data_IF_508715908251
#
_entry.id   IF_508715908251
#
_cell.length_a   1.000
_cell.length_b   1.000
_cell.length_c   1.000
_cell.angle_alpha   90.00
_cell.angle_beta   90.00
_cell.angle_gamma   90.00
#
_symmetry.space_group_name_H-M   'P 1'
#
loop_
_entity.id
_entity.type
_entity.pdbx_description
1 polymer ?
#
# COMPACT_ATOMS: atom_id res chain seq x y z
N UNK A 1 13.05 -17.32 7.83
CA UNK A 1 12.00 -16.88 6.39
C UNK A 1 12.17 -15.33 6.68
N UNK A 2 13.16 -14.26 5.34
CA UNK A 2 13.01 -12.76 5.44
C UNK A 2 12.01 -12.27 5.11
N UNK A 3 10.90 -11.90 5.71
CA UNK A 3 10.02 -11.33 4.91
C UNK A 3 10.25 -9.67 4.75
N UNK A 4 10.07 -9.47 3.47
CA UNK A 4 10.21 -8.18 2.76
C UNK A 4 9.05 -7.36 3.18
N UNK A 5 9.17 -6.37 3.93
CA UNK A 5 7.24 -5.11 3.43
C UNK A 5 7.32 -4.20 2.67
N UNK A 6 5.87 -3.96 2.04
CA UNK A 6 6.14 -2.96 1.04
C UNK A 6 5.13 -2.27 1.72
N UNK A 7 5.90 -0.42 1.80
CA UNK A 7 5.03 0.78 1.71
C UNK A 7 4.55 1.10 0.57
N UNK A 8 2.97 0.73 0.43
CA UNK A 8 2.11 0.87 -0.98
C UNK A 8 1.30 2.50 -0.36
N UNK A 9 1.68 3.27 -1.61
CA UNK A 9 0.85 4.73 -1.83
C UNK A 9 -0.14 4.66 -2.94
N UNK A 10 -1.21 4.98 -2.73
CA UNK A 10 -2.30 5.52 -3.62
C UNK A 10 -2.81 6.34 -3.98
N UNK A 11 -2.38 7.19 -4.93
CA UNK A 11 -2.34 8.86 -5.24
C UNK A 11 -3.89 9.21 -5.33
N UNK A 12 -4.35 10.17 -5.43
CA UNK A 12 -5.77 10.30 -5.78
C UNK A 12 -5.65 10.12 -7.69
N UNK A 13 -5.41 10.60 -8.22
CA UNK A 13 -5.15 10.41 -9.50
C UNK A 13 -5.08 8.95 -10.41
N UNK A 14 -4.96 7.92 -8.78
CA UNK A 14 -5.17 6.52 -9.21
C UNK A 14 -3.92 5.93 -9.57
N UNK A 15 -2.97 6.55 -9.28
CA UNK A 15 -1.29 5.94 -9.52
C UNK A 15 -0.91 5.32 -8.11
N UNK A 16 -0.44 3.89 -8.54
CA UNK A 16 -0.09 3.03 -7.19
C UNK A 16 1.62 3.38 -7.56
N UNK A 17 2.16 3.54 -5.82
CA UNK A 17 3.48 3.58 -5.88
C UNK A 17 3.81 2.22 -4.43
N UNK A 18 4.52 1.51 -4.82
CA UNK A 18 5.22 0.64 -4.21
C UNK A 18 6.89 0.48 -3.60
N UNK A 19 6.60 0.47 -1.86
CA UNK A 19 8.20 0.62 -1.69
C UNK A 19 8.81 -0.46 -0.96
N UNK A 20 9.91 -1.34 -1.19
CA UNK A 20 9.96 -2.31 -0.62
C UNK A 20 10.88 -1.73 1.03
N UNK A 21 10.82 -2.41 2.21
CA UNK A 21 11.11 -1.94 3.23
C UNK A 21 11.86 -3.65 3.87
N UNK A 22 12.81 -2.95 4.58
CA UNK A 22 13.63 -4.68 5.30
C UNK A 22 12.68 -5.26 6.75
N UNK A 23 11.76 -4.17 6.87
CA UNK A 23 11.46 -4.55 8.08
C UNK A 23 9.98 -4.01 8.34
N UNK A 24 8.83 -4.47 8.92
CA UNK A 24 7.58 -3.82 9.51
C UNK A 24 7.87 -2.57 10.02
N UNK A 25 8.57 -2.38 11.17
CA UNK A 25 8.88 -1.42 11.83
C UNK A 25 9.44 -0.04 10.75
N UNK A 26 10.40 -0.30 10.02
CA UNK A 26 10.49 0.68 8.99
C UNK A 26 9.24 1.29 7.36
N UNK A 27 8.54 0.13 7.24
CA UNK A 27 7.61 0.21 6.68
C UNK A 27 6.67 1.51 7.09
N UNK A 28 5.89 1.31 8.39
CA UNK A 28 5.16 2.04 9.41
C UNK A 28 5.65 2.93 9.44
N UNK A 29 7.33 3.41 9.88
CA UNK A 29 7.59 4.83 10.13
C UNK A 29 7.68 5.45 9.00
N UNK A 30 7.50 5.34 7.70
CA UNK A 30 7.74 5.56 6.24
C UNK A 30 6.26 5.93 6.02
N UNK A 31 5.24 4.94 6.38
CA UNK A 31 3.96 5.21 6.36
C UNK A 31 3.49 6.81 7.04
N UNK A 32 4.04 6.93 8.43
CA UNK A 32 3.61 7.72 8.94
C UNK A 32 4.34 9.32 8.72
N UNK A 33 5.48 9.23 8.08
CA UNK A 33 6.40 10.23 7.47
C UNK A 33 5.41 10.69 6.00
N UNK A 34 5.31 9.81 5.45
CA UNK A 34 4.65 10.13 4.08
C UNK A 34 2.99 10.89 4.92
N UNK A 35 2.13 10.41 5.57
CA UNK A 35 0.89 10.27 6.03
C UNK A 35 1.13 12.26 6.37
N UNK A 36 2.40 12.77 6.75
CA UNK A 36 2.51 13.80 7.58
C UNK A 36 3.06 14.57 6.76
N UNK A 37 3.60 13.75 5.55
CA UNK A 37 3.92 15.28 4.37
C UNK A 37 2.68 15.32 3.37
N UNK A 38 1.66 13.88 3.38
CA UNK A 38 0.60 14.52 3.02
C UNK A 38 -0.49 15.32 3.12
N UNK A 39 -0.63 15.61 4.48
CA UNK A 39 -1.78 16.30 5.09
C UNK A 39 -1.49 17.99 4.58
N UNK A 40 -0.70 18.15 4.35
CA UNK A 40 -0.62 19.42 3.64
C UNK A 40 -0.79 19.76 1.93
N UNK A 41 -1.06 18.59 1.53
CA UNK A 41 -1.06 18.79 -0.34
C UNK A 41 -2.40 17.72 -0.61
N UNK A 42 -2.67 16.86 0.23
CA UNK A 42 -4.29 16.10 0.41
C UNK A 42 -4.02 15.25 -1.53
N UNK A 43 -2.62 14.67 -1.88
CA UNK A 43 -2.56 13.97 -2.87
C UNK A 43 -2.57 12.62 -2.86
N UNK A 44 -2.23 12.18 -1.75
CA UNK A 44 -2.43 10.60 -1.24
C UNK A 44 -4.31 9.97 -1.01
N UNK A 45 -4.26 9.46 -1.29
CA UNK A 45 -5.43 8.37 -0.94
C UNK A 45 -5.87 7.46 0.35
N UNK A 46 -4.62 6.76 -0.48
CA UNK A 46 -4.29 5.72 1.21
C UNK A 46 -3.07 5.46 0.52
N UNK A 47 -2.62 5.08 2.31
CA UNK A 47 -0.86 4.67 2.03
C UNK A 47 -1.28 3.08 3.74
N UNK A 48 -0.26 2.35 3.07
CA UNK A 48 -0.33 1.37 4.17
C UNK A 48 1.28 0.49 3.38
N UNK A 49 1.08 -0.56 4.84
CA UNK A 49 1.94 -1.20 4.93
C UNK A 49 2.10 -3.14 4.60
N UNK A 50 2.16 -3.29 3.94
CA UNK A 50 1.77 -5.37 3.75
C UNK A 50 2.78 -6.16 3.49
N UNK A 51 2.80 -6.79 4.19
CA UNK A 51 4.19 -7.77 4.21
C UNK A 51 3.99 -8.80 2.84
N UNK A 52 5.47 -9.26 1.75
CA UNK A 52 5.35 -9.51 0.80
C UNK A 52 4.80 -10.54 0.64
N UNK A 53 4.52 -11.56 1.99
CA UNK A 53 3.86 -12.77 1.53
C UNK A 53 2.08 -12.87 1.51
N UNK A 54 1.73 -11.57 1.37
CA UNK A 54 0.43 -11.70 1.72
C UNK A 54 -0.76 -10.83 0.53
N UNK A 55 0.05 -9.91 -0.39
CA UNK A 55 -0.84 -9.24 -1.81
C UNK A 55 0.06 -8.92 -2.67
N UNK A 56 -0.56 -9.60 -3.81
CA UNK A 56 -0.70 -9.56 -4.69
C UNK A 56 -1.89 -8.28 -5.21
N UNK A 57 -1.55 -7.05 -5.00
CA UNK A 57 -2.21 -6.44 -5.28
C UNK A 57 -2.61 -6.12 -6.94
N UNK A 58 -3.31 -6.85 -7.24
CA UNK A 58 -3.77 -6.46 -8.66
C UNK A 58 -4.94 -5.70 -8.87
N UNK A 59 -4.14 -4.16 -9.04
CA UNK A 59 -4.62 -3.02 -9.61
C UNK A 59 -5.64 -3.22 -10.92
N UNK A 60 -6.92 -4.05 -10.58
CA UNK A 60 -7.64 -3.68 -11.73
C UNK A 60 -8.74 -2.63 -11.48
N UNK A 61 -8.37 -1.79 -12.28
CA UNK A 61 -8.74 -0.71 -12.53
C UNK A 61 -9.67 -0.70 -13.52
N UNK A 62 -10.91 -1.51 -13.15
CA UNK A 62 -11.84 -1.14 -13.62
C UNK A 62 -13.54 -1.52 -13.09
N UNK A 63 -14.48 -1.10 -13.10
CA UNK A 63 -15.82 -1.14 -12.90
C UNK A 63 -16.25 -2.20 -11.71
N UNK A 64 -16.68 -1.75 -10.44
CA UNK A 64 -18.35 -2.36 -9.95
C UNK A 64 -17.80 -3.59 -9.31
N UNK A 65 -18.07 -3.85 -8.27
CA UNK A 65 -18.39 -5.24 -7.12
C UNK A 65 -17.03 -6.42 -7.10
N UNK A 66 -16.67 -5.87 -5.94
CA UNK A 66 -15.62 -6.78 -5.55
C UNK A 66 -16.27 -7.77 -4.83
N UNK A 67 -15.83 -9.32 -5.77
CA UNK A 67 -16.53 -10.28 -4.86
C UNK A 67 -15.01 -10.92 -4.85
N UNK A 68 -15.36 -10.91 -3.43
CA UNK A 68 -13.50 -11.33 -2.86
C UNK A 68 -13.67 -13.18 -3.00
N UNK A 69 -13.00 -13.97 -3.91
CA UNK A 69 -13.16 -15.87 -3.50
C UNK A 69 -11.78 -15.54 -2.96
N UNK A 70 -12.47 -16.78 -1.96
CA UNK A 70 -11.20 -17.32 -1.13
C UNK A 70 -10.79 -18.56 -1.44
N UNK A 71 -9.60 -18.81 -1.37
CA UNK A 71 -8.81 -20.39 -1.65
C UNK A 71 -8.51 -21.02 -0.55
N UNK A 72 -9.30 -21.65 0.18
CA UNK A 72 -8.54 -22.70 1.11
C UNK A 72 -7.36 -23.33 1.27
#
# INVERSE_FOLDING_TARGET
>A
MSYVWFLVIILNEGSVHAFPSDSEAECMQASQIFHDADTNAYLTKSVSCIPSSEYLITAENKDKTVKQEFFY
#
